data_IF_153051943810
#
_entry.id   IF_153051943810
#
_cell.length_a   1.000
_cell.length_b   1.000
_cell.length_c   1.000
_cell.angle_alpha   90.00
_cell.angle_beta   90.00
_cell.angle_gamma   90.00
#
_symmetry.space_group_name_H-M   'P 1'
#
loop_
_entity.id
_entity.type
_entity.pdbx_description
1 polymer ?
#
# COMPACT_ATOMS: atom_id res chain seq x y z
N UNK A 1 12.67 -2.32 10.47
CA UNK A 1 10.93 -2.14 9.52
C UNK A 1 10.63 -3.22 11.10
N UNK A 2 9.72 -2.29 11.58
CA UNK A 2 9.08 -3.20 13.11
C UNK A 2 7.76 -2.46 13.09
N UNK A 3 6.90 -2.11 12.19
CA UNK A 3 5.65 -0.99 12.37
C UNK A 3 4.43 -2.03 12.50
N UNK A 4 4.52 -3.63 12.14
CA UNK A 4 3.09 -3.90 12.31
C UNK A 4 3.58 -4.69 13.88
N UNK A 5 2.23 -4.48 14.21
CA UNK A 5 1.96 -4.33 15.64
C UNK A 5 1.32 -5.88 15.69
N UNK A 6 1.84 -6.41 16.92
CA UNK A 6 1.46 -7.78 16.86
C UNK A 6 -0.36 -8.19 16.75
N UNK A 7 -0.81 -6.83 17.12
CA UNK A 7 -2.19 -7.26 16.86
C UNK A 7 -3.08 -6.97 15.54
N UNK A 8 -2.14 -7.21 14.49
CA UNK A 8 -2.40 -6.36 12.82
C UNK A 8 -2.87 -4.58 12.75
N UNK A 9 -2.52 -4.14 13.77
CA UNK A 9 -2.63 -2.80 13.59
C UNK A 9 -1.34 -1.92 12.94
N UNK A 10 -1.97 -1.05 11.83
CA UNK A 10 -1.13 0.23 11.18
C UNK A 10 -1.29 1.27 11.78
N UNK A 11 -0.41 1.96 12.35
CA UNK A 11 -0.47 3.28 12.45
C UNK A 11 0.20 4.22 11.37
N UNK A 12 -0.64 4.81 10.76
CA UNK A 12 0.71 5.54 9.67
C UNK A 12 1.96 6.39 9.94
N UNK A 13 1.70 6.92 11.15
CA UNK A 13 2.59 8.16 11.60
C UNK A 13 3.85 7.16 12.04
N UNK A 14 4.42 5.91 11.46
CA UNK A 14 5.08 5.10 12.22
C UNK A 14 5.85 5.18 10.61
N UNK A 15 4.88 5.29 9.90
CA UNK A 15 5.92 5.19 8.10
C UNK A 15 6.45 6.12 7.80
N UNK A 16 5.75 7.24 8.56
CA UNK A 16 6.51 8.55 8.15
C UNK A 16 8.01 8.76 7.77
N UNK A 17 8.82 7.98 9.40
CA UNK A 17 10.15 8.22 9.56
C UNK A 17 11.15 8.03 8.16
N UNK A 18 10.70 6.65 7.49
CA UNK A 18 10.49 5.98 7.00
C UNK A 18 11.22 6.42 5.22
N UNK A 19 10.03 7.38 5.72
CA UNK A 19 9.46 8.22 3.78
C UNK A 19 10.57 8.93 3.86
N UNK A 20 11.16 9.81 5.06
CA UNK A 20 12.09 11.12 4.77
C UNK A 20 13.19 11.44 3.79
N UNK A 21 13.71 9.79 4.00
CA UNK A 21 14.63 9.85 2.55
C UNK A 21 14.51 10.38 0.90
N UNK A 22 13.27 10.06 0.61
CA UNK A 22 12.39 10.57 -0.74
C UNK A 22 12.07 12.07 -1.13
N UNK A 23 11.67 12.11 -2.48
CA UNK A 23 11.04 13.45 -3.02
C UNK A 23 9.92 13.62 -2.38
N UNK A 24 9.68 15.15 -1.63
CA UNK A 24 8.50 15.74 -1.33
C UNK A 24 7.09 14.62 -2.07
N UNK A 25 7.06 15.14 -2.98
CA UNK A 25 6.41 14.49 -4.17
C UNK A 25 5.84 13.03 -3.67
N UNK A 26 6.67 12.10 -4.11
CA UNK A 26 6.50 11.00 -3.79
C UNK A 26 6.55 10.54 -2.66
N UNK A 27 6.84 11.26 -1.41
CA UNK A 27 6.16 11.41 -0.52
C UNK A 27 4.91 11.59 0.56
N UNK A 28 4.39 12.40 0.07
CA UNK A 28 3.12 12.82 -0.31
C UNK A 28 1.97 11.96 -0.72
N UNK A 29 2.54 11.23 -1.43
CA UNK A 29 1.58 10.21 -2.89
C UNK A 29 1.51 9.10 -1.31
N UNK A 30 2.94 8.65 -1.06
CA UNK A 30 2.87 7.41 -0.28
C UNK A 30 2.15 7.41 0.82
N UNK A 31 2.51 8.85 1.74
CA UNK A 31 1.94 9.22 3.35
C UNK A 31 0.27 8.78 3.01
N UNK A 32 -0.48 9.81 1.91
CA UNK A 32 -2.31 9.54 1.32
C UNK A 32 -2.23 8.24 1.40
N UNK A 33 -1.28 7.22 0.79
CA UNK A 33 -1.73 5.62 -0.02
C UNK A 33 -1.87 4.68 1.79
N UNK A 34 -0.76 5.23 2.77
CA UNK A 34 -0.57 4.51 3.86
C UNK A 34 -2.00 4.85 4.75
N UNK A 35 -2.29 6.63 4.85
CA UNK A 35 -3.63 6.55 5.38
C UNK A 35 -4.90 6.13 4.87
N UNK A 36 -4.93 5.85 3.97
CA UNK A 36 -6.53 5.60 2.78
C UNK A 36 -6.26 3.82 3.28
N UNK A 37 -5.01 3.36 3.32
CA UNK A 37 -5.15 1.81 3.56
C UNK A 37 -5.16 1.76 5.03
N UNK A 38 -5.07 2.62 5.77
CA UNK A 38 -5.12 2.20 7.10
C UNK A 38 -6.91 2.35 7.57
N UNK A 39 -7.52 3.37 6.53
CA UNK A 39 -8.95 3.72 7.23
C UNK A 39 -10.07 2.46 6.52
N UNK A 40 -9.53 1.58 5.76
CA UNK A 40 -9.92 0.83 5.77
C UNK A 40 -9.17 -1.08 6.08
N UNK A 41 -8.29 -0.89 7.45
CA UNK A 41 -7.64 -1.62 7.80
C UNK A 41 -8.48 -2.91 8.20
N UNK A 42 -9.51 -2.46 8.53
CA UNK A 42 -10.57 -3.66 9.70
C UNK A 42 -10.91 -4.46 8.21
N UNK A 43 -11.74 -4.13 6.87
CA UNK A 43 -12.04 -4.30 6.35
C UNK A 43 -11.02 -5.25 5.60
N UNK A 44 -9.57 -5.21 5.47
CA UNK A 44 -8.14 -5.87 5.13
C UNK A 44 -8.45 -7.26 6.22
N UNK A 45 -8.58 -6.76 7.52
CA UNK A 45 -8.55 -8.04 8.48
C UNK A 45 -9.26 -9.14 8.34
N UNK A 46 -10.65 -8.63 8.29
CA UNK A 46 -11.76 -9.76 7.97
C UNK A 46 -11.83 -10.79 6.81
N UNK A 47 -11.01 -10.02 5.94
CA UNK A 47 -10.36 -10.63 4.27
C UNK A 47 -9.57 -11.38 4.38
N UNK A 48 -8.55 -11.52 5.53
CA UNK A 48 -7.75 -12.39 5.85
C UNK A 48 -8.16 -13.27 6.76
N UNK A 49 -8.76 -13.29 7.77
CA UNK A 49 -9.24 -14.41 8.46
C UNK A 49 -10.08 -15.41 7.59
N UNK A 50 -11.02 -14.92 6.99
CA UNK A 50 -11.47 -15.86 5.45
C UNK A 50 -10.44 -16.75 4.83
N UNK A 51 -9.34 -16.17 4.58
CA UNK A 51 -7.87 -16.79 3.79
C UNK A 51 -7.62 -18.21 4.27
N UNK A 52 -7.95 -18.78 5.63
CA UNK A 52 -7.32 -19.91 6.02
C UNK A 52 -5.82 -20.00 5.71
N UNK A 53 -5.09 -19.09 5.86
CA UNK A 53 -3.27 -18.89 5.63
C UNK A 53 -3.24 -19.55 7.27
N UNK A 54 -1.79 -20.25 7.36
CA UNK A 54 -1.31 -20.13 8.55
C UNK A 54 -0.41 -19.09 9.43
N UNK A 55 -0.36 -18.03 8.63
CA UNK A 55 0.14 -17.08 8.78
C UNK A 55 -0.81 -15.91 8.34
N UNK A 56 -1.11 -14.94 9.14
CA UNK A 56 -1.84 -13.38 8.95
C UNK A 56 -0.94 -12.90 7.45
N UNK A 57 -1.90 -13.37 6.31
CA UNK A 57 -2.11 -12.07 5.20
C UNK A 57 -1.75 -10.72 5.73
N UNK A 58 -2.46 -10.22 6.30
CA UNK A 58 -2.80 -8.69 6.26
C UNK A 58 -1.75 -7.97 6.07
N UNK A 59 -0.67 -8.58 6.66
CA UNK A 59 1.07 -7.47 5.91
C UNK A 59 0.91 -7.76 4.60
N UNK A 60 0.64 -8.29 3.99
CA UNK A 60 0.64 -8.71 2.38
C UNK A 60 -0.35 -7.86 1.64
N UNK A 61 -1.86 -8.07 2.33
CA UNK A 61 -2.77 -7.26 1.72
C UNK A 61 -3.17 -5.73 1.81
N UNK A 62 -2.23 -5.13 3.01
CA UNK A 62 -2.03 -3.62 3.62
C UNK A 62 -1.43 -3.52 2.16
N UNK A 63 -0.38 -3.72 2.45
CA UNK A 63 1.26 -3.50 1.12
C UNK A 63 0.48 -3.59 -0.11
N UNK A 64 -0.21 -4.36 -0.54
CA UNK A 64 -1.37 -4.75 -2.03
C UNK A 64 -1.93 -3.16 -1.78
N UNK A 65 -2.60 -2.82 -1.02
CA UNK A 65 -3.62 -1.76 -1.20
C UNK A 65 -2.39 -0.62 -1.30
N UNK A 66 -1.36 -0.31 -0.34
CA UNK A 66 -0.42 1.02 -0.26
C UNK A 66 0.04 1.11 -1.45
N UNK A 67 0.08 -0.15 -2.28
CA UNK A 67 1.07 -0.31 -3.69
C UNK A 67 -0.48 0.56 -4.63
N UNK A 68 -1.05 -0.27 -4.93
CA UNK A 68 -2.50 -0.01 -5.52
C UNK A 68 -2.70 1.45 -5.67
N UNK A 69 -3.19 2.16 -4.36
CA UNK A 69 -3.38 3.48 -4.06
C UNK A 69 -1.99 4.46 -4.43
N UNK A 70 -0.68 3.96 -4.51
CA UNK A 70 0.02 4.89 -4.91
C UNK A 70 0.63 4.71 -6.38
N UNK A 71 0.26 3.60 -7.07
CA UNK A 71 0.15 3.83 -8.17
C UNK A 71 -0.63 4.39 -9.22
N UNK A 72 -2.13 4.21 -8.86
CA UNK A 72 -3.19 5.25 -9.20
C UNK A 72 -3.44 6.67 -9.24
N UNK A 73 -2.52 7.41 -7.80
CA UNK A 73 -2.37 8.47 -7.34
C UNK A 73 -0.89 8.69 -8.64
N UNK A 74 -0.24 8.28 -8.75
CA UNK A 74 1.21 8.18 -9.60
C UNK A 74 1.39 9.94 -10.47
N UNK A 75 1.73 10.72 -9.93
CA UNK A 75 1.64 12.07 -10.82
C UNK A 75 2.56 11.89 -12.19
N UNK A 76 1.42 12.34 -13.09
CA UNK A 76 2.08 12.37 -14.68
C UNK A 76 3.52 12.57 -14.74
N UNK A 77 3.89 13.32 -14.67
CA UNK A 77 5.30 14.54 -14.63
C UNK A 77 6.66 12.81 -14.31
N UNK A 78 6.04 11.98 -13.24
CA UNK A 78 6.61 11.23 -12.98
C UNK A 78 6.84 9.28 -13.46
N UNK A 79 5.24 9.41 -14.29
CA UNK A 79 5.34 8.59 -14.56
C UNK A 79 5.57 7.87 -15.88
N UNK A 80 6.00 6.51 -16.02
CA UNK A 80 6.88 5.79 -16.82
C UNK A 80 5.83 5.74 -17.95
N UNK A 81 5.00 6.46 -19.48
CA UNK A 81 4.21 5.70 -19.90
C UNK A 81 4.50 4.44 -20.80
N UNK A 82 3.60 3.18 -20.70
CA UNK A 82 3.82 2.32 -21.41
C UNK A 82 2.70 0.62 -21.25
N UNK A 83 2.81 0.21 -21.91
CA UNK A 83 1.78 -0.97 -22.12
C UNK A 83 1.96 -1.53 -20.61
N UNK A 84 2.71 -1.82 -20.00
CA UNK A 84 3.18 -2.49 -18.81
C UNK A 84 2.66 -1.70 -17.41
N UNK A 85 3.33 -1.04 -17.29
CA UNK A 85 3.15 0.48 -16.25
C UNK A 85 1.32 0.80 -16.38
N UNK A 86 0.83 1.55 -17.65
CA UNK A 86 -0.52 1.52 -17.30
C UNK A 86 -1.33 0.77 -17.35
N UNK A 87 -1.27 -0.73 -17.49
CA UNK A 87 -1.81 -2.07 -17.08
C UNK A 87 -1.71 -1.67 -15.27
N UNK A 88 -0.89 -1.76 -14.66
CA UNK A 88 -0.28 -1.40 -13.30
C UNK A 88 -1.11 -0.36 -12.68
N UNK A 89 -1.32 1.03 -13.50
CA UNK A 89 -1.90 1.81 -13.16
C UNK A 89 -3.26 1.75 -13.04
N UNK A 90 -3.73 0.95 -13.74
CA UNK A 90 -5.34 0.44 -13.63
C UNK A 90 -5.89 -0.37 -12.73
N UNK A 91 -4.75 -1.01 -12.21
CA UNK A 91 -5.13 -1.74 -10.99
C UNK A 91 -5.22 -3.30 -11.72
N UNK A 92 -4.52 -3.73 -12.91
CA UNK A 92 -3.96 -5.14 -13.17
C UNK A 92 -3.15 -5.92 -12.65
N UNK A 93 -3.60 -7.31 -12.00
CA UNK A 93 -2.44 -7.69 -11.42
C UNK A 93 -1.03 -8.13 -12.79
N UNK A 94 -0.44 -8.11 -11.93
CA UNK A 94 1.01 -8.47 -12.96
C UNK A 94 1.23 -9.91 -13.05
N UNK A 95 0.38 -10.82 -12.60
CA UNK A 95 0.01 -12.26 -12.77
C UNK A 95 -0.93 -12.62 -13.15
N UNK A 96 -2.03 -11.94 -13.72
CA UNK A 96 -3.25 -12.51 -14.55
C UNK A 96 -3.73 -12.56 -15.63
#
# INVERSE_FOLDING_TARGET
>A
MGVLKANDVIEPEQYYPYLAKFDPAYREVVKNAIGSCASIQDDIRRDVQNMGAACSAFGILFYVCVRQVTFSNCPADRWQSSHICDKIKQGVPMCG
#
